data_IF_756765986614
#
_entry.id   IF_756765986614
#
_cell.length_a   1.000
_cell.length_b   1.000
_cell.length_c   1.000
_cell.angle_alpha   90.00
_cell.angle_beta   90.00
_cell.angle_gamma   90.00
#
_symmetry.space_group_name_H-M   'P 1'
#
loop_
_entity.id
_entity.type
_entity.pdbx_description
1 polymer ?
#
# COMPACT_ATOMS: atom_id res chain seq x y z
N UNK A 1 -27.40 2.49 -1.38
CA UNK A 1 -26.58 3.34 -0.11
C UNK A 1 -26.89 3.05 0.54
N UNK A 2 -26.58 2.78 1.83
CA UNK A 2 -27.18 2.44 3.30
C UNK A 2 -27.82 3.79 3.76
N UNK A 3 -29.23 3.57 4.44
CA UNK A 3 -29.54 4.41 5.13
C UNK A 3 -29.26 4.48 6.11
N UNK A 4 -28.06 5.80 6.65
CA UNK A 4 -27.73 5.70 7.91
C UNK A 4 -28.20 7.37 8.24
N UNK A 5 -28.95 7.37 9.02
CA UNK A 5 -28.98 8.91 9.45
C UNK A 5 -28.38 9.27 10.10
N UNK A 6 -27.74 10.77 9.68
CA UNK A 6 -26.43 11.29 10.39
C UNK A 6 -26.44 11.69 11.99
N UNK A 7 -27.58 11.72 12.48
CA UNK A 7 -27.95 11.91 14.06
C UNK A 7 -28.06 10.94 14.75
N UNK A 8 -27.40 9.50 14.12
CA UNK A 8 -27.61 8.22 14.67
C UNK A 8 -25.83 8.05 15.04
N UNK A 9 -25.19 8.00 15.93
CA UNK A 9 -24.09 7.79 16.67
C UNK A 9 -23.78 6.65 16.61
N UNK A 10 -23.36 5.78 15.31
CA UNK A 10 -22.71 4.44 15.07
C UNK A 10 -21.18 4.74 14.89
N UNK A 11 -21.02 3.78 15.06
CA UNK A 11 -19.39 3.32 15.07
C UNK A 11 -18.98 3.63 13.58
N UNK A 12 -17.62 4.00 12.93
CA UNK A 12 -17.18 3.80 11.69
C UNK A 12 -17.15 2.19 11.27
N UNK A 13 -17.13 1.48 12.27
CA UNK A 13 -17.13 0.00 12.38
C UNK A 13 -18.17 -0.77 11.61
N UNK A 14 -19.58 -0.10 12.42
CA UNK A 14 -20.74 -0.84 12.19
C UNK A 14 -20.86 -0.08 10.90
N UNK A 15 -20.67 1.08 10.48
CA UNK A 15 -21.35 1.36 9.26
C UNK A 15 -20.79 0.72 7.98
N UNK A 16 -19.15 0.32 8.20
CA UNK A 16 -18.37 -0.12 7.85
C UNK A 16 -19.04 -2.00 7.33
N UNK A 17 -19.09 -2.45 8.42
CA UNK A 17 -20.02 -3.46 8.35
C UNK A 17 -20.85 -3.55 7.52
N UNK A 18 -21.78 -2.96 7.99
CA UNK A 18 -23.50 -2.68 6.85
C UNK A 18 -23.57 -2.45 5.41
N UNK A 19 -21.91 -1.30 4.97
CA UNK A 19 -21.56 -1.10 3.71
C UNK A 19 -20.88 -2.40 3.64
N UNK A 20 -20.49 -3.37 3.83
CA UNK A 20 -19.90 -4.94 3.50
C UNK A 20 -18.66 -4.74 1.91
N UNK A 21 -18.29 -3.36 1.98
CA UNK A 21 -17.38 -2.90 0.80
C UNK A 21 -15.91 -3.16 1.07
N UNK A 22 -15.90 -2.80 2.41
CA UNK A 22 -15.02 -3.32 3.58
C UNK A 22 -13.41 -4.23 2.53
N UNK A 23 -13.45 -4.71 2.64
CA UNK A 23 -13.01 -5.95 1.41
C UNK A 23 -12.88 -6.55 0.46
N UNK A 24 -13.55 -5.00 -0.68
CA UNK A 24 -13.28 -4.72 -2.26
C UNK A 24 -12.59 -3.85 -2.31
N UNK A 25 -12.56 -2.96 -1.71
CA UNK A 25 -12.10 -1.65 -1.83
C UNK A 25 -10.58 -1.44 -1.23
N UNK A 26 -10.48 -1.96 -0.32
CA UNK A 26 -8.95 -1.98 0.41
C UNK A 26 -7.74 -2.71 -0.82
N UNK A 27 -8.49 -4.06 -0.62
CA UNK A 27 -7.92 -4.85 -1.07
C UNK A 27 -7.74 -4.35 -3.17
N UNK A 28 -8.77 -3.76 -3.41
CA UNK A 28 -8.22 -3.29 -4.55
C UNK A 28 -7.55 -2.33 -4.93
N UNK A 29 -7.14 -1.81 -3.76
CA UNK A 29 -6.04 -0.05 -3.62
C UNK A 29 -4.57 -1.31 -3.17
N UNK A 30 -4.79 -1.85 -2.42
CA UNK A 30 -3.40 -2.65 -2.22
C UNK A 30 -2.90 -3.15 -3.23
N UNK A 31 -3.83 -4.40 -4.32
CA UNK A 31 -3.46 -4.69 -5.64
C UNK A 31 -2.94 -4.12 -6.38
N UNK A 32 -3.58 -2.78 -6.86
CA UNK A 32 -2.94 -2.07 -7.42
C UNK A 32 -1.82 -1.05 -7.28
N UNK A 33 -1.76 -1.05 -5.96
CA UNK A 33 -0.03 -0.66 -5.30
C UNK A 33 0.80 -1.41 -5.50
N UNK A 34 0.57 -3.04 -5.11
CA UNK A 34 1.52 -4.07 -6.03
C UNK A 34 2.11 -4.15 -7.02
N UNK A 35 0.77 -4.24 -7.68
CA UNK A 35 1.07 -3.89 -9.25
C UNK A 35 1.91 -2.90 -9.59
N UNK A 36 1.89 -1.66 -8.86
CA UNK A 36 2.94 -0.27 -9.49
C UNK A 36 4.40 -0.90 -8.52
N UNK A 37 4.46 -1.08 -7.74
CA UNK A 37 5.79 -0.75 -6.98
C UNK A 37 6.43 -2.48 -7.61
N UNK A 38 5.81 -3.23 -7.74
CA UNK A 38 6.36 -4.16 -8.42
C UNK A 38 7.39 -4.40 -9.96
N UNK A 39 6.00 -3.50 -10.84
CA UNK A 39 7.22 -3.03 -11.83
C UNK A 39 8.09 -1.94 -11.57
N UNK A 40 8.36 -1.19 -10.51
CA UNK A 40 9.06 0.04 -10.26
C UNK A 40 10.50 -0.93 -9.72
N UNK A 41 10.42 -2.33 -9.14
CA UNK A 41 11.21 -2.73 -8.41
C UNK A 41 11.76 -3.56 -9.69
N UNK A 42 11.33 -4.04 -10.58
CA UNK A 42 11.95 -4.86 -11.58
C UNK A 42 12.27 -4.12 -12.85
N UNK A 43 12.12 -2.91 -12.83
CA UNK A 43 12.83 -2.12 -14.61
C UNK A 43 13.07 -0.81 -13.79
N UNK A 44 14.55 -0.89 -14.56
CA UNK A 44 15.42 0.24 -13.88
C UNK A 44 14.62 1.41 -14.91
N UNK A 45 14.14 3.11 -14.32
CA UNK A 45 13.87 3.83 -14.80
C UNK A 45 13.96 5.27 -13.58
N UNK A 46 12.99 6.13 -14.26
CA UNK A 46 12.74 7.13 -13.70
C UNK A 46 12.49 7.02 -11.92
N UNK A 47 11.66 6.29 -12.09
CA UNK A 47 10.12 5.82 -10.74
C UNK A 47 11.53 5.39 -9.77
N UNK A 48 12.26 4.15 -10.31
CA UNK A 48 13.11 3.72 -9.49
C UNK A 48 14.23 4.79 -8.75
N UNK A 49 14.68 5.55 -9.88
CA UNK A 49 15.46 6.22 -9.58
C UNK A 49 15.07 7.62 -8.18
N UNK A 50 13.93 7.63 -8.43
CA UNK A 50 13.11 8.99 -7.73
C UNK A 50 12.78 7.86 -6.40
N UNK A 51 12.31 6.76 -6.31
CA UNK A 51 12.50 6.08 -5.14
C UNK A 51 13.32 5.45 -4.39
N UNK A 52 14.27 5.37 -4.65
CA UNK A 52 15.38 5.13 -4.02
C UNK A 52 16.62 6.28 -4.15
N UNK A 53 16.36 7.17 -4.54
CA UNK A 53 17.11 8.66 -4.68
C UNK A 53 16.54 9.72 -3.06
N UNK A 54 18.32 9.82 -2.65
CA UNK A 54 17.63 10.95 -1.46
C UNK A 54 17.89 12.36 -2.52
N UNK A 55 16.86 12.73 -1.93
CA UNK A 55 16.96 14.19 -2.67
C UNK A 55 17.43 15.07 -1.32
N UNK A 56 18.24 16.23 -1.65
CA UNK A 56 19.17 17.25 -0.99
C UNK A 56 18.05 18.25 -0.67
N UNK A 57 18.00 18.17 0.96
CA UNK A 57 17.27 19.14 1.69
C UNK A 57 16.95 18.80 3.09
N UNK A 58 16.43 19.60 3.59
CA UNK A 58 16.50 19.36 5.48
C UNK A 58 14.93 18.76 5.28
N UNK A 59 14.81 17.84 6.19
CA UNK A 59 13.85 16.72 6.60
C UNK A 59 12.57 18.13 7.78
N UNK A 60 11.28 17.96 7.52
CA UNK A 60 10.38 18.61 8.33
C UNK A 60 10.49 18.27 9.64
N UNK A 61 10.84 18.76 10.95
CA UNK A 61 10.82 18.85 12.11
C UNK A 61 9.30 18.17 12.62
N UNK A 62 9.57 17.31 13.32
CA UNK A 62 8.27 16.82 13.72
C UNK A 62 8.42 14.83 13.29
N UNK A 63 6.83 14.37 13.42
CA UNK A 63 6.62 13.17 12.99
C UNK A 63 7.14 13.03 11.88
N UNK A 64 7.69 12.10 10.97
CA UNK A 64 7.72 11.85 9.56
C UNK A 64 6.23 11.35 9.29
N UNK A 65 6.05 11.86 8.06
CA UNK A 65 5.16 11.14 7.20
C UNK A 65 5.17 9.98 6.47
N UNK A 66 4.19 9.14 6.95
CA UNK A 66 4.21 7.97 6.27
C UNK A 66 5.00 7.89 5.02
N UNK A 67 6.06 7.33 4.70
CA UNK A 67 6.46 7.41 3.44
C UNK A 67 5.39 5.65 2.46
N UNK A 68 5.41 6.31 1.43
CA UNK A 68 5.21 5.35 0.01
C UNK A 68 5.95 3.67 0.42
N UNK A 69 7.41 3.61 0.53
CA UNK A 69 7.91 2.39 0.63
C UNK A 69 7.17 2.18 1.97
N UNK A 70 7.42 2.86 3.31
CA UNK A 70 6.93 2.11 4.74
C UNK A 70 5.64 1.40 4.55
N UNK A 71 4.90 2.07 3.54
CA UNK A 71 3.18 1.49 3.92
C UNK A 71 3.55 0.05 2.84
N UNK A 72 3.71 -0.33 1.96
CA UNK A 72 4.29 -1.29 1.22
C UNK A 72 4.98 -2.53 2.05
N UNK A 73 5.91 -1.61 2.76
CA UNK A 73 6.61 -2.90 3.47
C UNK A 73 6.01 -3.65 4.63
N UNK A 74 5.02 -2.46 5.58
CA UNK A 74 3.59 -2.98 6.49
C UNK A 74 2.73 -4.06 5.69
N UNK A 75 2.49 -3.55 4.40
CA UNK A 75 1.11 -4.95 4.20
C UNK A 75 2.12 -5.97 3.77
N UNK A 76 3.16 -6.16 3.07
CA UNK A 76 4.01 -7.45 2.49
C UNK A 76 4.77 -8.08 3.55
N UNK A 77 4.48 -7.56 5.26
CA UNK A 77 5.03 -7.56 6.26
C UNK A 77 6.65 -8.12 5.88
N UNK A 78 7.25 -6.99 5.35
CA UNK A 78 8.62 -6.89 5.19
C UNK A 78 9.36 -6.07 5.72
N UNK A 79 10.52 -6.54 6.27
CA UNK A 79 11.37 -5.79 7.63
C UNK A 79 12.40 -4.69 7.00
N UNK A 80 12.53 -5.17 5.87
CA UNK A 80 13.35 -4.13 5.16
C UNK A 80 13.06 -4.10 4.01
N UNK A 81 14.11 -2.61 2.82
CA UNK A 81 13.21 -2.98 1.53
C UNK A 81 14.08 -3.38 0.79
N UNK A 82 15.26 -4.15 1.34
CA UNK A 82 16.17 -5.17 0.35
C UNK A 82 15.21 -6.30 0.60
N UNK A 83 14.25 -6.62 1.19
CA UNK A 83 13.60 -7.86 1.29
C UNK A 83 12.34 -7.61 0.17
N UNK A 84 11.72 -6.03 0.12
CA UNK A 84 10.78 -6.09 -0.31
C UNK A 84 11.00 -6.14 -2.07
N UNK A 85 12.54 -5.39 -2.21
CA UNK A 85 13.11 -5.68 -3.54
C UNK A 85 13.28 -7.25 -4.01
N UNK A 86 14.14 -7.95 -3.19
CA UNK A 86 14.02 -9.83 -3.07
C UNK A 86 12.46 -10.31 -3.69
N UNK A 87 11.69 -10.03 -2.87
CA UNK A 87 9.77 -10.35 -3.05
C UNK A 87 9.64 -9.92 -3.95
N UNK A 88 9.50 -8.68 -4.67
CA UNK A 88 9.35 -8.05 -5.89
C UNK A 88 10.21 -8.78 -7.26
N UNK A 89 11.61 -9.33 -7.10
CA UNK A 89 12.40 -9.43 -8.22
C UNK A 89 11.55 -10.74 -9.11
N UNK A 90 11.06 -11.86 -8.05
CA UNK A 90 10.49 -12.86 -8.41
C UNK A 90 8.84 -12.52 -9.01
N UNK A 91 8.43 -12.23 -10.13
CA UNK A 91 7.41 -12.12 -10.71
C UNK A 91 6.17 -12.94 -10.39
N UNK A 92 6.42 -14.09 -10.69
CA UNK A 92 5.33 -15.19 -10.34
C UNK A 92 4.87 -15.16 -8.75
N UNK A 93 5.60 -15.21 -7.98
CA UNK A 93 5.83 -15.44 -6.59
C UNK A 93 4.92 -13.64 -6.22
N UNK A 94 5.09 -12.41 -7.11
CA UNK A 94 4.62 -11.79 -6.38
C UNK A 94 3.42 -11.70 -6.88
N UNK A 95 3.21 -12.18 -8.21
CA UNK A 95 2.08 -11.81 -9.17
C UNK A 95 1.10 -13.00 -7.80
N UNK A 96 1.39 -14.19 -7.37
CA UNK A 96 0.34 -14.90 -6.73
C UNK A 96 0.11 -14.42 -5.44
N UNK A 97 0.94 -13.64 -4.93
CA UNK A 97 0.35 -13.17 -3.76
C UNK A 97 -0.55 -12.19 -3.85
N UNK A 98 -1.21 -11.75 -5.14
CA UNK A 98 -2.34 -10.68 -4.89
C UNK A 98 -3.23 -11.03 -6.32
N UNK A 99 -3.13 -12.47 -6.30
CA UNK A 99 -4.05 -12.78 -7.01
C UNK A 99 -5.50 -13.89 -6.39
N UNK A 100 -4.97 -14.23 -5.27
CA UNK A 100 -5.72 -15.47 -4.48
C UNK A 100 -6.72 -15.08 -3.38
N UNK A 101 -7.33 -13.60 -3.36
CA UNK A 101 -8.04 -13.27 -2.69
C UNK A 101 -9.14 -12.14 -3.04
#
# INVERSE_FOLDING_TARGET
MQKINWADRITNEEVLEKVSERKSMWKSIQKRRNELIGHILRHDGLLLLILEGVIDGKNHRGRPRLQYVNQIMEDQECNSYQELKRKASDREAWKLLHTNH
#
